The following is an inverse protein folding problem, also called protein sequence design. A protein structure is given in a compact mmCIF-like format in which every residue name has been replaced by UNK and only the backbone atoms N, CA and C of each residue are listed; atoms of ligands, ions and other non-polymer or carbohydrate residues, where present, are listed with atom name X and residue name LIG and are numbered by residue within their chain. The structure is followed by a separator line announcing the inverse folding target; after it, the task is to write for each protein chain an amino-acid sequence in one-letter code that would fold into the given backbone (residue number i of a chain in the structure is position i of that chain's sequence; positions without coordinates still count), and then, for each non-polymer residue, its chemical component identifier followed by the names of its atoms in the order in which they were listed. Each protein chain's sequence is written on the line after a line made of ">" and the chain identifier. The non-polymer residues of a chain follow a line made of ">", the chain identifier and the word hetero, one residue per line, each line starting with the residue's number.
data_IF_739113061953
#
_entry.id   IF_739113061953
#
_cell.length_a   1.000
_cell.length_b   1.000
_cell.length_c   1.000
_cell.angle_alpha   90.00
_cell.angle_beta   90.00
_cell.angle_gamma   90.00
#
_symmetry.space_group_name_H-M   'P 1'
#
loop_
_entity.id
_entity.type
_entity.pdbx_description
1 polymer ?
#
# COMPACT_ATOMS: atom_id res chain seq x y z
N UNK A 1 -25.91 0.82 5.87
CA UNK A 1 -24.74 1.20 6.06
C UNK A 1 -24.00 -0.22 6.28
N UNK A 2 -22.94 0.20 5.34
CA UNK A 2 -22.51 -1.10 5.03
C UNK A 2 -21.14 -0.92 6.49
N UNK A 3 -21.25 -2.11 7.26
CA UNK A 3 -20.44 -2.31 8.51
C UNK A 3 -18.57 -2.25 8.63
N UNK A 4 -18.10 -1.05 7.84
CA UNK A 4 -16.39 -0.86 7.89
C UNK A 4 -15.82 -1.45 9.40
N UNK A 5 -16.46 -2.15 10.41
CA UNK A 5 -16.45 -1.97 11.58
C UNK A 5 -15.12 -3.50 11.98
N UNK A 6 -14.73 -4.14 10.98
CA UNK A 6 -13.07 -5.15 11.31
C UNK A 6 -12.46 -4.71 10.37
N UNK A 7 -12.17 -3.35 9.56
CA UNK A 7 -10.99 -3.03 8.92
C UNK A 7 -9.54 -3.03 9.76
N UNK A 8 -8.95 -3.94 10.62
CA UNK A 8 -7.95 -3.71 11.51
C UNK A 8 -6.92 -3.75 10.48
N UNK A 9 -6.13 -2.24 10.61
CA UNK A 9 -5.00 -2.19 10.00
C UNK A 9 -3.82 -2.88 10.50
N UNK A 10 -2.99 -3.50 9.75
CA UNK A 10 -1.47 -4.68 10.45
C UNK A 10 -0.28 -4.04 9.37
N UNK A 11 -0.47 -3.32 8.04
CA UNK A 11 0.37 -2.36 7.79
C UNK A 11 0.67 -1.02 7.34
N UNK A 12 1.45 0.07 7.69
CA UNK A 12 1.13 0.88 6.85
C UNK A 12 2.62 1.97 6.39
N UNK A 13 2.15 2.46 5.19
CA UNK A 13 3.67 2.93 4.35
C UNK A 13 3.54 3.90 3.53
N UNK A 14 4.64 4.94 3.15
CA UNK A 14 3.90 6.26 2.39
C UNK A 14 5.29 6.24 1.73
N UNK A 15 4.35 6.43 0.31
CA UNK A 15 5.72 5.75 -0.70
C UNK A 15 4.76 6.58 -1.96
N UNK A 16 5.96 7.28 -2.86
CA UNK A 16 4.65 7.68 -4.19
C UNK A 16 3.90 8.57 -4.39
N UNK A 17 4.08 9.42 -3.42
CA UNK A 17 2.68 10.40 -2.74
C UNK A 17 1.38 9.17 -2.82
N UNK A 18 1.50 8.37 -2.24
CA UNK A 18 0.36 7.71 -1.41
C UNK A 18 0.49 6.96 -0.41
N UNK A 19 -0.69 6.82 0.13
CA UNK A 19 -0.20 6.16 1.51
C UNK A 19 -1.02 4.48 1.84
N UNK A 20 0.06 3.56 1.53
CA UNK A 20 -0.35 2.38 1.31
C UNK A 20 -0.77 1.83 2.86
N UNK A 21 -2.17 1.25 3.11
CA UNK A 21 -2.48 0.36 4.12
C UNK A 21 -3.32 -1.28 4.02
N UNK A 22 -2.60 -1.93 4.55
CA UNK A 22 -2.31 -3.39 5.29
C UNK A 22 -3.61 -3.42 5.94
N UNK A 23 -4.75 -4.42 5.74
CA UNK A 23 -5.31 -5.14 6.63
C UNK A 23 -5.40 -6.76 7.09
N UNK A 24 -5.86 -6.56 8.03
CA UNK A 24 -5.70 -8.10 9.04
C UNK A 24 -6.39 -9.40 7.56
N UNK A 25 -7.05 -9.01 6.31
CA UNK A 25 -7.86 -9.83 5.61
C UNK A 25 -7.39 -9.89 4.27
N UNK A 26 -6.45 -9.05 3.77
CA UNK A 26 -4.77 -9.44 3.27
C UNK A 26 -5.83 -7.93 1.77
N UNK A 27 -6.56 -7.37 2.14
CA UNK A 27 -7.49 -6.09 1.40
C UNK A 27 -5.76 -4.90 1.64
N UNK A 28 -5.51 -4.62 0.51
CA UNK A 28 -4.82 -3.29 0.07
C UNK A 28 -5.53 -1.67 -0.03
N UNK A 29 -5.17 -1.06 0.64
CA UNK A 29 -5.85 0.58 0.55
C UNK A 29 -4.61 1.54 -0.07
N UNK A 30 -4.53 1.98 -1.35
CA UNK A 30 -3.85 2.92 -1.28
C UNK A 30 -4.50 4.41 -1.67
N UNK A 31 -4.51 5.43 -1.07
CA UNK A 31 -4.99 6.79 -1.01
C UNK A 31 -3.64 7.70 -1.16
N UNK A 32 -4.13 8.40 -2.27
CA UNK A 32 -3.33 9.53 -2.89
C UNK A 32 -3.12 10.50 -1.67
N UNK A 33 -2.28 10.99 -1.44
CA UNK A 33 -2.07 12.34 -0.80
C UNK A 33 -2.16 13.62 -1.19
N UNK A 34 -3.05 14.47 -0.83
CA UNK A 34 -3.05 15.67 -0.94
C UNK A 34 -1.53 17.12 -1.04
N UNK A 35 -1.89 17.47 -2.25
CA UNK A 35 -0.52 17.88 -2.12
C UNK A 35 -0.99 19.76 -1.22
N UNK A 36 -0.35 19.05 -0.10
CA UNK A 36 -0.72 20.41 1.33
C UNK A 36 0.44 21.33 0.44
N UNK A 37 -0.58 22.66 0.72
CA UNK A 37 -0.12 23.98 0.19
C UNK A 37 0.67 24.42 1.36
N UNK A 38 2.27 23.95 1.38
CA UNK A 38 3.14 24.22 1.95
C UNK A 38 3.49 25.40 1.78
N UNK A 39 2.69 26.54 2.36
CA UNK A 39 3.13 28.13 2.53
C UNK A 39 2.62 28.78 3.61
N UNK A 40 1.96 27.84 4.40
CA UNK A 40 1.85 28.42 6.28
C UNK A 40 2.67 27.95 6.78
N UNK A 41 2.84 28.71 8.07
CA UNK A 41 4.15 28.68 9.14
C UNK A 41 3.07 28.12 10.36
N UNK A 42 2.13 27.20 9.85
CA UNK A 42 1.19 26.35 11.03
C UNK A 42 1.82 24.90 11.26
N UNK A 43 2.20 25.37 12.73
CA UNK A 43 2.99 23.46 12.83
C UNK A 43 1.49 22.41 12.23
N UNK A 44 0.64 22.81 12.72
CA UNK A 44 -1.09 21.59 12.00
C UNK A 44 -0.95 21.27 9.98
N UNK A 45 -0.12 22.66 9.95
CA UNK A 45 0.36 22.22 8.01
C UNK A 45 0.93 21.08 7.66
N UNK A 46 2.06 20.52 8.58
CA UNK A 46 2.67 19.68 8.26
C UNK A 46 2.52 18.07 8.53
N UNK A 47 1.14 17.89 8.73
CA UNK A 47 0.01 16.77 8.48
C UNK A 47 -0.13 16.08 7.33
N UNK A 48 0.57 15.07 6.78
CA UNK A 48 0.21 15.15 5.00
C UNK A 48 -1.24 14.10 5.31
N UNK A 49 -2.01 15.62 4.59
CA UNK A 49 -3.66 15.21 4.11
C UNK A 49 -3.72 14.25 3.11
N UNK A 50 -4.80 12.84 3.41
CA UNK A 50 -5.13 12.07 2.07
C UNK A 50 -6.21 12.38 1.95
N UNK A 51 -6.56 12.35 -0.04
CA UNK A 51 -7.99 12.31 -0.08
C UNK A 51 -8.55 11.10 -0.22
N UNK A 52 -9.69 10.46 0.72
CA UNK A 52 -9.90 9.06 0.79
C UNK A 52 -11.36 8.82 -0.14
N UNK A 53 -11.69 10.23 -0.85
CA UNK A 53 -12.51 9.86 -1.61
C UNK A 53 -12.12 9.58 -3.35
N UNK A 54 -10.43 9.31 -3.33
CA UNK A 54 -9.75 8.28 -4.12
C UNK A 54 -9.40 7.64 -3.73
N UNK A 55 -9.62 6.79 -2.87
CA UNK A 55 -8.77 5.84 -2.61
C UNK A 55 -8.97 4.89 -3.40
N UNK A 56 -8.45 4.10 -3.58
CA UNK A 56 -7.69 2.60 -4.67
C UNK A 56 -8.30 1.41 -3.62
N UNK A 57 -8.98 0.68 -3.50
CA UNK A 57 -8.84 -1.22 -2.88
C UNK A 57 -8.09 -2.00 -4.00
N UNK A 58 -7.29 -3.21 -3.66
CA UNK A 58 -6.77 -3.93 -4.27
C UNK A 58 -6.67 -5.47 -3.65
N UNK A 59 -6.79 -5.92 -4.02
CA UNK A 59 -6.79 -7.71 -3.85
C UNK A 59 -5.44 -8.43 -4.53
N UNK A 60 -4.66 -8.21 -3.71
CA UNK A 60 -3.35 -8.93 -4.88
C UNK A 60 -2.92 -11.03 -3.86
N UNK A 61 -3.87 -11.19 -3.49
CA UNK A 61 -3.89 -12.64 -3.50
C UNK A 61 -3.24 -12.94 -1.95
N UNK A 62 -3.48 -11.80 -0.98
CA UNK A 62 -3.35 -12.21 0.41
C UNK A 62 -4.39 -12.66 0.82
N UNK A 63 -4.25 -13.96 1.67
CA UNK A 63 -5.31 -14.88 2.63
C UNK A 63 -5.10 -14.66 3.76
N UNK A 64 -4.23 -13.68 4.38
CA UNK A 64 -4.55 -13.45 5.43
C UNK A 64 -3.64 -11.94 5.73
N UNK A 65 -3.33 -11.19 6.61
CA UNK A 65 -2.91 -10.08 6.97
C UNK A 65 -1.87 -9.71 6.03
N UNK A 66 -1.88 -8.73 5.42
CA UNK A 66 -0.53 -7.77 5.15
C UNK A 66 0.36 -7.50 6.25
N UNK A 67 1.73 -7.82 6.08
CA UNK A 67 2.31 -7.92 7.45
C UNK A 67 3.60 -6.43 7.04
N UNK A 68 3.90 -6.15 5.68
CA UNK A 68 4.89 -5.40 5.39
C UNK A 68 4.50 -4.93 3.82
N UNK A 69 5.10 -3.32 3.69
CA UNK A 69 4.83 -2.57 2.15
C UNK A 69 6.62 -2.36 2.49
N UNK A 70 7.43 -3.00 0.84
CA UNK A 70 8.49 -2.75 0.46
C UNK A 70 8.64 -1.40 -1.11
N UNK A 71 9.09 0.16 -0.59
CA UNK A 71 9.17 0.45 -1.98
C UNK A 71 10.41 0.68 -2.37
N UNK A 72 10.58 -0.03 -4.07
CA UNK A 72 11.76 0.08 -4.68
C UNK A 72 12.16 0.94 -5.23
N UNK A 73 12.63 2.19 -5.83
CA UNK A 73 12.66 2.90 -6.84
C UNK A 73 12.99 1.64 -8.18
N UNK A 74 12.33 1.80 -8.96
CA UNK A 74 12.06 1.59 -10.69
C UNK A 74 12.70 2.51 -11.44
N UNK A 75 14.19 2.43 -11.50
CA UNK A 75 15.17 2.71 -12.33
C UNK A 75 16.11 2.06 -12.96
N UNK A 76 15.96 1.88 -14.97
CA UNK A 76 17.88 1.19 -15.48
C UNK A 76 18.12 2.32 -15.88
N UNK A 77 19.45 2.53 -14.53
CA UNK A 77 20.45 3.60 -14.79
C UNK A 77 21.76 2.14 -14.95
N UNK A 78 22.34 2.33 -16.69
CA UNK A 78 23.21 1.87 -16.76
C UNK A 78 24.28 2.01 -16.07
N UNK A 79 24.79 0.93 -15.23
CA UNK A 79 26.03 1.32 -14.56
C UNK A 79 25.73 1.59 -13.25
N UNK A 80 25.42 0.52 -12.42
CA UNK A 80 25.05 0.43 -11.02
C UNK A 80 24.88 1.43 -9.73
N UNK A 81 24.88 2.52 -10.00
CA UNK A 81 24.74 3.57 -9.17
C UNK A 81 23.46 3.75 -8.53
N UNK A 82 23.20 4.06 -8.05
CA UNK A 82 21.66 4.51 -6.89
C UNK A 82 21.62 5.72 -7.15
N UNK A 83 21.21 6.69 -8.08
CA UNK A 83 21.29 8.39 -8.22
C UNK A 83 19.88 8.40 -7.00
N UNK A 84 19.80 9.28 -5.66
CA UNK A 84 18.40 10.00 -5.79
C UNK A 84 18.57 11.26 -6.02
N UNK A 85 17.49 11.51 -7.17
CA UNK A 85 17.41 12.74 -8.00
C UNK A 85 15.90 12.92 -7.41
N UNK A 86 15.86 14.45 -6.98
CA UNK A 86 15.01 15.07 -6.38
C UNK A 86 13.35 14.85 -7.95
N UNK A 87 13.44 13.99 -8.96
CA UNK A 87 12.50 13.87 -9.45
C UNK A 87 12.16 12.40 -9.13
N UNK A 88 10.93 12.54 -8.73
CA UNK A 88 10.27 11.13 -7.66
C UNK A 88 10.81 10.18 -9.17
N UNK A 89 11.15 9.04 -8.77
CA UNK A 89 11.19 7.69 -9.73
C UNK A 89 10.20 7.10 -9.42
N UNK A 90 9.71 6.44 -10.49
CA UNK A 90 8.67 5.79 -10.85
C UNK A 90 9.07 4.55 -9.76
N UNK A 91 8.20 4.29 -8.42
CA UNK A 91 8.58 3.19 -7.88
C UNK A 91 7.47 2.00 -7.98
N UNK A 92 8.51 0.49 -7.69
CA UNK A 92 7.92 -0.25 -7.46
C UNK A 92 7.51 -0.82 -6.01
N UNK A 93 6.03 -1.02 -5.39
CA UNK A 93 5.87 -1.33 -4.37
C UNK A 93 5.26 -2.44 -4.22
N UNK A 94 5.97 -3.37 -3.95
CA UNK A 94 5.56 -4.71 -3.06
C UNK A 94 4.93 -4.58 -2.32
N UNK A 95 4.14 -5.93 -1.64
CA UNK A 95 3.58 -6.34 -0.33
C UNK A 95 3.47 -7.32 -0.11
N UNK A 96 3.46 -7.65 1.43
CA UNK A 96 3.74 -9.36 1.65
C UNK A 96 2.87 -9.94 3.06
N UNK A 97 2.10 -10.97 3.37
CA UNK A 97 1.21 -11.06 4.33
C UNK A 97 1.91 -12.75 4.35
N UNK A 98 1.00 -13.44 5.15
CA UNK A 98 0.88 -14.79 5.86
C UNK A 98 -0.24 -15.25 4.83
N UNK A 99 0.14 -16.37 4.34
CA UNK A 99 -0.78 -17.23 2.94
C UNK A 99 -1.46 -16.29 2.17
N UNK A 100 -0.76 -17.02 0.99
CA UNK A 100 -2.09 -16.44 -0.89
C UNK A 100 -2.94 -17.44 -0.63
N UNK A 101 -3.95 -16.94 -1.74
CA UNK A 101 -5.36 -17.45 -2.46
C UNK A 101 -4.52 -18.30 -3.63
N UNK A 102 -4.58 -19.23 -3.37
CA UNK A 102 -4.34 -20.52 -4.28
C UNK A 102 -5.57 -20.54 -5.20
N UNK A 103 -6.02 -20.19 -6.54
CA UNK A 103 -6.92 -20.03 -7.20
C UNK A 103 -6.73 -21.60 -7.97
N UNK A 104 -5.54 -22.46 -7.55
CA UNK A 104 -5.24 -23.97 -8.15
C UNK A 104 -6.24 -24.77 -8.08
N UNK A 105 -6.37 -24.66 -6.74
CA UNK A 105 -7.48 -25.47 -5.41
C UNK A 105 -8.63 -25.26 -5.63
N UNK A 106 -9.12 -26.59 -6.28
CA UNK A 106 -10.60 -26.42 -6.06
C UNK A 106 -11.07 -26.65 -4.69
N UNK A 107 -12.65 -25.94 -4.96
CA UNK A 107 -13.64 -25.85 -3.53
C UNK A 107 -13.56 -27.14 -2.94
N UNK A 108 -13.39 -28.34 -3.67
CA UNK A 108 -13.79 -29.38 -2.67
C UNK A 108 -12.34 -30.25 -2.18
N UNK A 109 -11.45 -29.32 -2.56
CA UNK A 109 -9.87 -30.23 -1.89
C UNK A 109 -9.36 -28.80 -0.62
N UNK A 110 -10.54 -28.02 0.08
CA UNK A 110 -10.11 -27.25 0.88
C UNK A 110 -10.43 -27.76 2.34
N UNK A 111 -11.87 -28.71 2.08
CA UNK A 111 -12.09 -29.50 3.03
C UNK A 111 -11.74 -30.25 3.75
N UNK A 112 -10.42 -30.13 3.24
CA UNK A 112 -10.18 -31.95 3.74
C UNK A 112 -8.57 -31.49 4.10
N UNK A 113 -7.67 -30.12 3.94
CA UNK A 113 -6.59 -29.62 4.64
C UNK A 113 -6.79 -28.87 5.77
#
# INVERSE_FOLDING_TARGET
>A
KLGFSFVRITALMVSCNRLWIGTSNGVIISVPLSEGQGKSNDPNSQIPLCCMANAQLSFHGHRDAVKFFVSVPMQPQNGGQLQFTNKRPDMLVMCGGEGYIDFRINDNDMENS
#
